data_IF_111544383716
#
_entry.id   IF_111544383716
#
_cell.length_a   1.000
_cell.length_b   1.000
_cell.length_c   1.000
_cell.angle_alpha   90.00
_cell.angle_beta   90.00
_cell.angle_gamma   90.00
#
_symmetry.space_group_name_H-M   'P 1'
#
loop_
_entity.id
_entity.type
_entity.pdbx_description
1 polymer ?
2 water ?
#
# COMPACT_ATOMS: atom_id res chain seq x y z
N UNK A 1 -7.22 24.22 10.89
CA UNK A 1 -6.69 22.82 10.86
C UNK A 1 -6.76 22.27 9.43
N UNK A 2 -5.65 21.73 8.94
CA UNK A 2 -5.59 21.20 7.57
C UNK A 2 -6.36 19.87 7.47
N UNK A 3 -6.79 19.69 6.21
CA UNK A 3 -7.47 18.48 5.75
C UNK A 3 -7.30 18.50 4.22
N UNK A 4 -7.43 17.34 3.58
CA UNK A 4 -7.30 17.35 2.11
C UNK A 4 -7.69 15.97 1.60
N UNK A 5 -8.05 15.94 0.33
CA UNK A 5 -8.43 14.68 -0.32
C UNK A 5 -7.47 14.49 -1.51
N UNK A 6 -6.82 13.35 -1.57
CA UNK A 6 -5.95 13.13 -2.77
C UNK A 6 -6.66 12.03 -3.52
N UNK A 7 -6.70 12.10 -4.83
CA UNK A 7 -7.38 11.03 -5.57
C UNK A 7 -6.36 9.99 -5.99
N UNK A 8 -6.78 8.75 -5.88
CA UNK A 8 -5.90 7.67 -6.33
C UNK A 8 -6.54 7.03 -7.58
N UNK A 9 -5.65 6.46 -8.38
CA UNK A 9 -6.14 5.76 -9.60
C UNK A 9 -5.46 4.41 -9.74
N UNK A 10 -6.22 3.33 -9.95
CA UNK A 10 -5.63 2.04 -10.17
C UNK A 10 -5.00 1.97 -11.57
N UNK A 11 -3.93 1.25 -11.67
CA UNK A 11 -3.27 0.96 -12.95
C UNK A 11 -4.06 -0.26 -13.46
N UNK A 12 -3.63 -0.84 -14.57
CA UNK A 12 -4.23 -2.05 -15.15
C UNK A 12 -4.30 -3.17 -14.12
N UNK A 13 -5.46 -3.77 -14.08
CA UNK A 13 -5.82 -4.87 -13.16
C UNK A 13 -5.74 -4.42 -11.69
N UNK A 14 -5.68 -3.11 -11.47
CA UNK A 14 -5.53 -2.65 -10.06
C UNK A 14 -4.23 -3.13 -9.46
N UNK A 15 -3.17 -3.17 -10.26
CA UNK A 15 -1.86 -3.66 -9.78
C UNK A 15 -1.27 -2.77 -8.67
N UNK A 16 -1.49 -1.49 -8.88
CA UNK A 16 -1.00 -0.48 -7.92
C UNK A 16 -1.91 0.73 -8.00
N UNK A 17 -1.78 1.63 -7.02
CA UNK A 17 -2.68 2.80 -6.99
C UNK A 17 -1.78 4.03 -6.99
N UNK A 18 -1.90 4.89 -7.93
CA UNK A 18 -0.98 6.08 -7.91
C UNK A 18 -1.76 7.34 -7.57
N UNK A 19 -1.02 8.29 -7.01
CA UNK A 19 -1.57 9.58 -6.61
C UNK A 19 -0.55 10.67 -6.96
N UNK A 20 -0.98 11.81 -7.44
CA UNK A 20 -0.03 12.89 -7.73
C UNK A 20 0.39 13.57 -6.45
N UNK A 21 1.67 13.88 -6.39
CA UNK A 21 2.38 14.50 -5.30
C UNK A 21 3.24 15.62 -5.95
N UNK A 22 3.16 16.80 -5.38
CA UNK A 22 3.97 17.90 -5.93
C UNK A 22 5.17 18.09 -5.00
N UNK A 23 6.34 17.99 -5.54
CA UNK A 23 7.58 18.18 -4.77
C UNK A 23 8.33 19.33 -5.43
N UNK A 24 8.48 20.37 -4.62
CA UNK A 24 9.24 21.53 -5.13
C UNK A 24 8.69 21.97 -6.50
N UNK A 25 7.36 22.00 -6.60
CA UNK A 25 6.73 22.46 -7.87
C UNK A 25 6.53 21.50 -9.02
N UNK A 26 7.14 20.31 -8.97
CA UNK A 26 7.03 19.29 -9.98
C UNK A 26 6.03 18.23 -9.49
N UNK A 27 5.10 17.85 -10.34
CA UNK A 27 4.16 16.79 -9.92
C UNK A 27 4.65 15.43 -10.40
N UNK A 28 4.68 14.50 -9.49
CA UNK A 28 5.10 13.10 -9.71
C UNK A 28 3.92 12.17 -9.37
N UNK A 29 3.84 11.00 -9.97
CA UNK A 29 2.79 10.03 -9.72
C UNK A 29 3.40 8.97 -8.80
N UNK A 30 2.99 8.99 -7.51
CA UNK A 30 3.60 8.05 -6.58
C UNK A 30 2.61 6.96 -6.05
N UNK A 31 3.23 5.89 -5.61
CA UNK A 31 2.38 4.78 -5.06
C UNK A 31 2.30 5.08 -3.58
N UNK A 32 1.13 5.23 -2.99
CA UNK A 32 1.11 5.50 -1.52
C UNK A 32 1.24 4.16 -0.85
N UNK A 33 2.16 4.02 0.10
CA UNK A 33 2.41 2.72 0.68
C UNK A 33 2.44 2.71 2.18
N UNK A 34 1.40 2.12 2.74
CA UNK A 34 1.35 2.02 4.23
C UNK A 34 2.28 0.92 4.79
N UNK A 35 3.01 0.22 3.94
CA UNK A 35 3.96 -0.79 4.41
C UNK A 35 5.39 -0.33 4.49
N UNK A 36 5.64 0.91 4.16
CA UNK A 36 7.02 1.49 4.24
C UNK A 36 6.95 2.93 4.71
N UNK A 37 8.12 3.41 5.18
CA UNK A 37 8.19 4.78 5.71
C UNK A 37 9.19 5.68 4.99
N UNK A 38 9.49 5.36 3.76
CA UNK A 38 10.38 6.20 2.94
C UNK A 38 9.55 6.91 1.86
N UNK A 39 9.97 8.12 1.53
CA UNK A 39 9.39 8.89 0.44
C UNK A 39 10.54 8.96 -0.56
N UNK A 40 10.59 8.05 -1.53
CA UNK A 40 11.70 8.10 -2.52
C UNK A 40 11.11 8.33 -3.91
N UNK A 41 11.95 9.01 -4.70
CA UNK A 41 11.51 9.37 -6.06
C UNK A 41 12.63 9.22 -7.10
N UNK A 42 12.14 9.02 -8.32
CA UNK A 42 13.01 8.96 -9.50
C UNK A 42 13.58 10.39 -9.55
N UNK A 43 14.84 10.56 -9.92
CA UNK A 43 15.46 11.89 -9.91
C UNK A 43 16.38 12.04 -11.14
N UNK A 44 16.87 13.25 -11.23
CA UNK A 44 17.81 13.61 -12.32
C UNK A 44 19.16 12.99 -11.99
N UNK A 45 19.30 12.36 -10.80
CA UNK A 45 20.59 11.74 -10.46
C UNK A 45 20.71 10.38 -11.11
N UNK A 46 19.62 9.82 -11.61
CA UNK A 46 19.67 8.54 -12.30
C UNK A 46 20.25 8.75 -13.72
N UNK A 47 20.74 7.67 -14.30
CA UNK A 47 21.22 7.68 -15.70
C UNK A 47 20.07 8.14 -16.55
N UNK A 48 20.28 9.00 -17.51
CA UNK A 48 19.25 9.52 -18.40
C UNK A 48 18.30 8.47 -19.00
N UNK A 49 18.83 7.30 -19.25
CA UNK A 49 18.11 6.17 -19.86
C UNK A 49 17.07 5.56 -18.91
N UNK A 50 17.36 5.71 -17.63
CA UNK A 50 16.50 5.16 -16.56
C UNK A 50 15.42 6.15 -16.15
N UNK A 51 15.64 7.38 -16.55
CA UNK A 51 14.69 8.47 -16.28
C UNK A 51 13.53 8.44 -17.27
N UNK A 52 13.74 7.78 -18.40
CA UNK A 52 12.75 7.70 -19.48
C UNK A 52 11.46 6.98 -19.04
N UNK A 53 10.39 7.66 -19.37
CA UNK A 53 9.01 7.27 -19.11
C UNK A 53 8.56 7.63 -17.69
N UNK A 54 9.23 8.58 -17.09
CA UNK A 54 8.89 9.02 -15.72
C UNK A 54 9.01 10.52 -15.60
N UNK A 55 8.34 11.05 -14.59
CA UNK A 55 8.41 12.45 -14.17
C UNK A 55 9.55 12.32 -13.14
N UNK A 56 10.55 13.20 -13.21
CA UNK A 56 11.67 13.07 -12.27
C UNK A 56 11.79 14.32 -11.43
N UNK A 57 12.31 14.13 -10.23
CA UNK A 57 12.59 15.27 -9.35
C UNK A 57 13.99 15.79 -9.66
N UNK A 58 14.12 17.12 -9.71
CA UNK A 58 15.49 17.69 -9.89
C UNK A 58 15.83 18.36 -8.56
N UNK A 59 16.66 17.67 -7.75
CA UNK A 59 16.96 18.18 -6.41
C UNK A 59 17.60 19.55 -6.37
N UNK A 60 18.45 19.83 -7.35
CA UNK A 60 19.22 21.08 -7.41
C UNK A 60 18.37 22.32 -7.61
N UNK A 61 17.19 22.16 -8.21
CA UNK A 61 16.30 23.29 -8.43
C UNK A 61 15.76 23.92 -7.15
N UNK A 62 15.24 23.10 -6.26
CA UNK A 62 14.58 23.52 -5.03
C UNK A 62 14.93 22.82 -3.74
N UNK A 63 15.66 21.71 -3.78
CA UNK A 63 15.94 21.00 -2.54
C UNK A 63 17.10 21.51 -1.74
N UNK A 64 17.05 21.30 -0.45
CA UNK A 64 18.15 21.62 0.45
C UNK A 64 18.89 20.28 0.66
N UNK A 65 20.16 20.14 0.32
CA UNK A 65 20.81 18.84 0.50
C UNK A 65 21.17 18.49 1.92
N UNK A 66 21.02 17.27 2.37
CA UNK A 66 21.44 16.85 3.72
C UNK A 66 22.76 16.16 3.43
N UNK A 67 23.84 16.91 3.56
CA UNK A 67 25.17 16.30 3.18
C UNK A 67 25.57 15.14 4.07
N UNK A 68 25.97 14.07 3.39
CA UNK A 68 26.39 12.82 4.03
C UNK A 68 25.23 11.86 4.32
N UNK A 69 24.04 12.26 4.04
CA UNK A 69 22.88 11.35 4.33
C UNK A 69 22.66 10.39 3.15
N UNK A 70 22.20 9.19 3.55
CA UNK A 70 21.90 8.13 2.57
C UNK A 70 20.60 7.38 2.94
N UNK A 71 20.13 6.63 1.96
CA UNK A 71 18.96 5.78 2.24
C UNK A 71 19.23 4.56 1.33
N UNK A 72 18.56 3.47 1.71
CA UNK A 72 18.76 2.23 0.88
C UNK A 72 17.74 1.24 1.39
N UNK A 73 17.12 0.58 0.41
CA UNK A 73 16.07 -0.44 0.63
C UNK A 73 16.33 -1.66 -0.26
N UNK A 74 16.15 -2.83 0.34
CA UNK A 74 16.30 -4.12 -0.39
C UNK A 74 15.00 -4.88 -0.10
N UNK A 75 14.34 -5.42 -1.11
CA UNK A 75 13.07 -6.16 -0.93
C UNK A 75 13.28 -7.65 -1.02
N UNK A 76 12.34 -8.46 -0.50
CA UNK A 76 12.46 -9.93 -0.52
C UNK A 76 12.40 -10.54 -1.91
N UNK A 77 11.84 -9.73 -2.84
CA UNK A 77 11.69 -10.19 -4.25
C UNK A 77 12.99 -9.94 -5.02
N UNK A 78 13.93 -9.28 -4.37
CA UNK A 78 15.22 -9.03 -5.02
C UNK A 78 15.27 -7.62 -5.60
N UNK A 79 14.26 -6.78 -5.40
CA UNK A 79 14.42 -5.41 -5.97
C UNK A 79 15.11 -4.58 -4.88
N UNK A 80 15.55 -3.38 -5.30
CA UNK A 80 16.28 -2.49 -4.40
C UNK A 80 16.37 -1.08 -5.01
N UNK A 81 16.60 -0.12 -4.12
CA UNK A 81 16.74 1.27 -4.56
C UNK A 81 17.55 2.00 -3.47
N UNK A 82 18.34 2.98 -3.90
CA UNK A 82 19.13 3.74 -2.93
C UNK A 82 19.47 5.14 -3.48
N UNK A 83 19.97 6.01 -2.58
CA UNK A 83 20.36 7.34 -3.09
C UNK A 83 20.65 8.27 -1.93
N UNK A 84 20.38 9.55 -2.24
CA UNK A 84 20.72 10.60 -1.24
C UNK A 84 19.44 11.34 -0.83
N UNK A 85 19.68 12.39 -0.01
CA UNK A 85 18.47 13.01 0.59
C UNK A 85 18.46 14.53 0.57
N UNK A 86 17.29 15.04 0.30
CA UNK A 86 17.05 16.49 0.24
C UNK A 86 15.82 16.81 1.07
N UNK A 87 15.72 18.07 1.47
CA UNK A 87 14.46 18.47 2.13
C UNK A 87 13.83 19.41 1.10
N UNK A 88 12.53 19.32 0.99
CA UNK A 88 11.72 20.13 0.06
C UNK A 88 10.28 20.30 0.53
N UNK A 89 9.48 20.99 -0.23
CA UNK A 89 8.04 21.19 0.05
C UNK A 89 7.31 20.09 -0.73
N UNK A 90 6.48 19.37 0.04
CA UNK A 90 5.75 18.24 -0.56
C UNK A 90 4.25 18.46 -0.33
N UNK A 91 3.51 18.49 -1.43
CA UNK A 91 2.05 18.74 -1.32
C UNK A 91 1.22 17.54 -1.78
N UNK A 92 0.28 17.18 -0.90
CA UNK A 92 -0.58 16.01 -1.22
C UNK A 92 -2.03 16.46 -0.97
N UNK A 93 -2.81 16.50 -2.02
CA UNK A 93 -4.23 16.93 -1.82
C UNK A 93 -4.46 18.22 -1.09
N UNK A 94 -3.60 19.17 -1.38
CA UNK A 94 -3.67 20.51 -0.82
C UNK A 94 -3.04 20.62 0.54
N UNK A 95 -2.48 19.55 1.07
CA UNK A 95 -1.80 19.60 2.37
C UNK A 95 -0.30 19.65 2.05
N UNK A 96 0.36 20.67 2.56
CA UNK A 96 1.80 20.88 2.30
C UNK A 96 2.67 20.69 3.54
N UNK A 97 3.67 19.85 3.31
CA UNK A 97 4.69 19.54 4.32
C UNK A 97 5.94 20.33 3.92
N UNK A 98 6.28 21.33 4.75
CA UNK A 98 7.50 22.08 4.53
C UNK A 98 8.67 21.36 5.20
N UNK A 99 9.76 21.27 4.49
CA UNK A 99 11.00 20.63 4.93
C UNK A 99 10.89 19.11 4.97
N UNK A 100 10.03 18.58 4.10
CA UNK A 100 9.92 17.12 4.12
C UNK A 100 11.20 16.48 3.58
N UNK A 101 11.63 15.36 4.15
CA UNK A 101 12.83 14.71 3.57
C UNK A 101 12.40 13.98 2.30
N UNK A 102 13.11 14.17 1.22
CA UNK A 102 12.80 13.53 -0.07
C UNK A 102 14.01 12.64 -0.44
N UNK A 103 13.78 11.37 -0.59
CA UNK A 103 14.85 10.40 -0.91
C UNK A 103 14.95 10.28 -2.43
N UNK A 104 15.99 10.95 -2.93
CA UNK A 104 16.24 10.95 -4.39
C UNK A 104 16.95 9.68 -4.80
N UNK A 105 16.42 9.00 -5.82
CA UNK A 105 17.05 7.76 -6.23
C UNK A 105 18.32 8.04 -7.10
N UNK A 106 19.32 7.26 -6.74
CA UNK A 106 20.57 7.26 -7.50
C UNK A 106 20.79 5.93 -8.21
N UNK A 107 20.19 4.87 -7.66
CA UNK A 107 20.29 3.53 -8.24
C UNK A 107 18.95 2.85 -8.04
N UNK A 108 18.42 2.13 -8.99
CA UNK A 108 17.15 1.42 -8.85
C UNK A 108 17.32 0.07 -9.58
N UNK A 109 16.68 -0.97 -9.08
CA UNK A 109 16.84 -2.29 -9.77
C UNK A 109 15.90 -2.33 -10.95
N UNK A 110 15.96 -3.34 -11.80
CA UNK A 110 15.18 -3.53 -13.02
C UNK A 110 13.66 -3.47 -12.84
N UNK A 111 13.17 -4.11 -11.78
CA UNK A 111 11.72 -4.05 -11.60
C UNK A 111 11.25 -2.59 -11.45
N UNK A 112 12.02 -1.67 -10.88
CA UNK A 112 11.48 -0.31 -10.77
C UNK A 112 11.63 0.39 -12.12
N UNK A 113 12.74 0.06 -12.74
CA UNK A 113 13.07 0.59 -14.07
C UNK A 113 11.89 0.33 -15.03
N UNK A 114 11.54 -0.93 -15.10
CA UNK A 114 10.44 -1.41 -15.97
C UNK A 114 9.06 -0.87 -15.61
N UNK A 115 8.77 -0.44 -14.39
CA UNK A 115 7.43 0.05 -14.08
C UNK A 115 7.23 1.56 -14.32
N UNK A 116 6.81 1.90 -15.53
CA UNK A 116 6.59 3.31 -15.86
C UNK A 116 5.30 3.93 -15.34
N UNK A 117 4.54 3.20 -14.57
CA UNK A 117 3.28 3.65 -13.98
C UNK A 117 3.50 4.62 -12.79
N UNK A 118 4.63 4.46 -12.10
CA UNK A 118 4.91 5.35 -10.96
C UNK A 118 6.34 5.93 -11.11
N UNK A 119 6.51 6.96 -10.29
CA UNK A 119 7.75 7.74 -10.23
C UNK A 119 8.34 7.67 -8.81
N UNK A 120 7.93 6.68 -8.01
CA UNK A 120 8.47 6.55 -6.66
C UNK A 120 7.35 6.08 -5.68
N UNK A 121 7.68 6.18 -4.42
CA UNK A 121 6.73 5.71 -3.37
C UNK A 121 6.59 6.73 -2.28
N UNK A 122 5.45 6.88 -1.68
CA UNK A 122 5.23 7.77 -0.51
C UNK A 122 4.86 6.85 0.66
N UNK A 123 5.73 6.65 1.61
CA UNK A 123 5.61 5.81 2.76
C UNK A 123 4.67 6.36 3.83
N UNK A 124 3.73 5.53 4.25
CA UNK A 124 2.78 5.92 5.30
C UNK A 124 2.80 4.98 6.51
N UNK A 125 3.82 4.17 6.64
CA UNK A 125 4.06 3.34 7.82
C UNK A 125 4.58 4.30 8.92
N UNK A 126 4.86 3.79 10.11
CA UNK A 126 5.38 4.67 11.19
C UNK A 126 6.83 5.07 10.85
N UNK A 127 7.18 6.29 11.29
CA UNK A 127 8.52 6.82 10.98
C UNK A 127 9.64 5.94 11.54
N UNK A 128 9.41 5.17 12.60
CA UNK A 128 10.47 4.34 13.21
C UNK A 128 11.22 3.44 12.19
N UNK A 129 10.57 3.22 11.06
CA UNK A 129 11.21 2.35 10.05
C UNK A 129 11.70 3.08 8.80
N UNK A 130 11.81 4.38 8.91
CA UNK A 130 12.39 5.14 7.76
C UNK A 130 13.84 4.67 7.62
N UNK A 131 14.44 4.48 6.45
CA UNK A 131 15.79 3.96 6.28
C UNK A 131 16.94 4.98 6.14
N UNK A 132 16.65 6.26 6.33
CA UNK A 132 17.66 7.32 6.14
C UNK A 132 18.71 7.27 7.25
N UNK A 133 19.95 7.33 6.80
CA UNK A 133 21.10 7.32 7.76
C UNK A 133 21.92 8.60 7.56
N UNK A 134 22.61 9.12 8.56
CA UNK A 134 22.69 8.58 9.92
C UNK A 134 21.49 8.85 10.81
N UNK A 135 20.63 9.78 10.41
CA UNK A 135 19.43 10.03 11.26
C UNK A 135 18.16 9.80 10.44
N UNK A 136 17.31 8.89 10.90
CA UNK A 136 16.05 8.62 10.16
C UNK A 136 15.17 9.85 10.20
N UNK A 137 14.31 9.94 9.19
CA UNK A 137 13.41 11.08 8.94
C UNK A 137 11.92 10.75 9.14
N UNK A 138 11.09 11.79 9.19
CA UNK A 138 9.66 11.48 9.38
C UNK A 138 8.96 11.38 8.05
N UNK A 139 7.92 10.53 8.04
CA UNK A 139 7.07 10.37 6.88
C UNK A 139 6.26 11.65 6.62
N UNK A 140 5.68 11.79 5.44
CA UNK A 140 4.82 12.92 5.07
C UNK A 140 3.77 13.08 6.20
N UNK A 141 3.15 11.92 6.50
CA UNK A 141 2.07 11.98 7.52
C UNK A 141 2.56 12.49 8.88
N UNK A 142 3.73 11.91 9.31
CA UNK A 142 4.20 12.36 10.65
C UNK A 142 4.58 13.83 10.57
N UNK A 143 5.06 14.27 9.43
CA UNK A 143 5.46 15.67 9.31
C UNK A 143 4.26 16.60 9.47
N UNK A 144 3.14 16.33 8.82
CA UNK A 144 1.97 17.19 8.83
C UNK A 144 0.91 16.92 9.89
N UNK A 145 0.94 15.79 10.49
CA UNK A 145 -0.02 15.28 11.47
C UNK A 145 -0.57 16.31 12.45
N UNK A 146 0.37 17.00 13.08
CA UNK A 146 0.06 18.01 14.12
C UNK A 146 -0.73 19.17 13.55
N UNK A 147 -0.67 19.38 12.26
CA UNK A 147 -1.42 20.51 11.66
C UNK A 147 -2.80 20.11 11.13
N UNK A 148 -3.09 18.84 11.07
CA UNK A 148 -4.36 18.31 10.60
C UNK A 148 -5.46 18.47 11.66
N UNK A 149 -6.67 18.61 11.16
CA UNK A 149 -7.85 18.70 12.08
C UNK A 149 -7.86 17.48 12.99
N UNK A 150 -7.57 16.29 12.50
CA UNK A 150 -7.49 15.02 13.25
C UNK A 150 -6.22 14.32 12.72
N UNK A 151 -5.48 13.73 13.59
CA UNK A 151 -4.22 13.04 13.19
C UNK A 151 -4.44 11.63 12.66
N UNK A 152 -5.16 11.61 11.53
CA UNK A 152 -5.50 10.36 10.84
C UNK A 152 -5.58 10.55 9.33
N UNK A 153 -5.59 9.42 8.63
CA UNK A 153 -5.80 9.42 7.16
C UNK A 153 -6.73 8.21 6.93
N UNK A 154 -7.44 8.25 5.81
CA UNK A 154 -8.40 7.13 5.54
C UNK A 154 -8.28 6.81 4.08
N UNK A 155 -8.54 5.56 3.75
CA UNK A 155 -8.40 5.20 2.33
C UNK A 155 -9.58 4.43 1.78
N UNK A 156 -9.95 4.77 0.54
CA UNK A 156 -10.98 3.93 -0.14
C UNK A 156 -10.30 3.64 -1.49
N UNK A 157 -9.81 2.43 -1.62
CA UNK A 157 -9.22 1.94 -2.89
C UNK A 157 -10.39 1.27 -3.60
N UNK A 158 -10.50 1.37 -4.90
CA UNK A 158 -11.61 0.78 -5.66
C UNK A 158 -11.17 -0.13 -6.79
N UNK A 159 -12.13 -0.90 -7.30
CA UNK A 159 -11.87 -1.79 -8.43
C UNK A 159 -12.05 -1.02 -9.73
N UNK A 160 -10.98 -0.80 -10.44
CA UNK A 160 -11.00 -0.02 -11.71
C UNK A 160 -11.86 1.23 -11.71
N UNK A 161 -11.63 2.06 -10.68
CA UNK A 161 -12.31 3.37 -10.54
C UNK A 161 -11.39 4.13 -9.56
N UNK A 162 -11.45 5.44 -9.72
CA UNK A 162 -10.69 6.35 -8.86
C UNK A 162 -11.13 6.20 -7.41
N UNK A 163 -10.19 6.38 -6.50
CA UNK A 163 -10.57 6.30 -5.06
C UNK A 163 -9.97 7.56 -4.43
N UNK A 164 -9.96 7.50 -3.11
CA UNK A 164 -9.42 8.66 -2.37
C UNK A 164 -8.59 8.22 -1.16
N UNK A 165 -7.80 9.22 -0.85
CA UNK A 165 -6.99 9.26 0.38
C UNK A 165 -7.52 10.52 1.10
N UNK A 166 -8.15 10.40 2.24
CA UNK A 166 -8.64 11.55 3.00
C UNK A 166 -7.59 11.82 4.07
N UNK A 167 -7.06 13.03 4.10
CA UNK A 167 -6.08 13.41 5.15
C UNK A 167 -6.73 14.29 6.19
N UNK A 168 -6.73 13.86 7.44
CA UNK A 168 -7.24 14.66 8.56
C UNK A 168 -8.74 14.68 8.78
N UNK A 169 -9.51 13.83 8.12
CA UNK A 169 -10.98 13.85 8.36
C UNK A 169 -11.49 12.51 7.84
N UNK A 170 -12.66 12.16 8.27
CA UNK A 170 -13.35 10.93 7.88
C UNK A 170 -14.53 11.37 7.01
N UNK A 171 -14.67 10.71 5.87
CA UNK A 171 -15.78 11.01 4.96
C UNK A 171 -16.75 9.84 5.19
N UNK A 172 -17.79 10.12 5.95
CA UNK A 172 -18.81 9.09 6.28
C UNK A 172 -19.63 8.67 5.07
N UNK A 173 -19.61 9.43 4.00
CA UNK A 173 -20.35 9.00 2.80
C UNK A 173 -19.61 7.87 2.07
N UNK A 174 -18.38 7.55 2.45
CA UNK A 174 -17.59 6.50 1.79
C UNK A 174 -17.79 5.11 2.33
N UNK A 175 -18.57 4.98 3.41
CA UNK A 175 -18.82 3.60 3.95
C UNK A 175 -20.27 3.52 4.42
N UNK A 176 -20.67 2.30 4.74
CA UNK A 176 -22.03 2.06 5.26
C UNK A 176 -21.90 1.61 6.72
N UNK A 177 -22.91 2.04 7.50
CA UNK A 177 -23.01 1.71 8.91
C UNK A 177 -21.98 2.52 9.68
N UNK A 178 -21.48 1.93 10.73
CA UNK A 178 -20.49 2.57 11.60
C UNK A 178 -19.12 1.92 11.53
N UNK A 179 -18.11 2.68 11.89
CA UNK A 179 -16.73 2.14 11.93
C UNK A 179 -16.54 1.25 13.16
N UNK A 180 -15.76 0.22 13.06
CA UNK A 180 -15.34 -0.69 14.09
C UNK A 180 -13.80 -0.50 14.18
N UNK A 181 -13.37 -0.11 15.35
CA UNK A 181 -11.95 0.12 15.61
C UNK A 181 -11.27 -1.03 16.29
N UNK A 182 -10.02 -1.23 15.91
CA UNK A 182 -9.19 -2.26 16.55
C UNK A 182 -7.85 -1.64 16.88
N UNK A 183 -7.20 -2.13 17.96
CA UNK A 183 -5.92 -1.53 18.33
C UNK A 183 -4.79 -1.98 17.39
N UNK A 184 -3.88 -1.03 17.20
CA UNK A 184 -2.70 -1.31 16.35
C UNK A 184 -1.46 -1.51 17.21
N UNK A 185 -0.60 -2.42 16.76
CA UNK A 185 0.70 -2.70 17.36
C UNK A 185 1.79 -2.06 16.44
N UNK A 186 2.29 -0.89 16.74
CA UNK A 186 3.30 -0.27 15.86
C UNK A 186 4.74 -0.54 16.24
N UNK A 187 4.98 -1.52 17.08
CA UNK A 187 6.31 -1.90 17.58
C UNK A 187 7.25 -2.29 16.46
N UNK A 188 6.76 -2.80 15.33
CA UNK A 188 7.67 -3.17 14.22
C UNK A 188 7.57 -2.09 13.13
N UNK A 189 6.87 -1.01 13.35
CA UNK A 189 6.62 0.13 12.47
C UNK A 189 5.47 0.02 11.52
N UNK A 190 4.63 -1.01 11.58
CA UNK A 190 3.52 -1.25 10.68
C UNK A 190 2.15 -1.04 11.36
N UNK A 191 1.16 -0.88 10.47
CA UNK A 191 -0.25 -0.75 10.95
C UNK A 191 -0.70 -2.23 11.12
N UNK A 192 -0.19 -2.83 12.20
CA UNK A 192 -0.41 -4.26 12.53
C UNK A 192 -1.61 -4.44 13.45
N UNK A 193 -2.51 -5.33 13.12
CA UNK A 193 -3.74 -5.60 13.89
C UNK A 193 -3.97 -7.13 13.94
N UNK A 194 -4.89 -7.46 14.82
CA UNK A 194 -5.24 -8.87 15.02
C UNK A 194 -6.65 -9.24 14.51
N UNK A 195 -6.71 -10.45 13.97
CA UNK A 195 -8.04 -10.93 13.58
C UNK A 195 -8.27 -12.10 14.59
N UNK A 196 -9.51 -12.24 14.91
CA UNK A 196 -10.01 -13.24 15.87
C UNK A 196 -10.27 -14.62 15.28
N UNK A 197 -10.62 -14.58 14.01
CA UNK A 197 -10.99 -15.70 13.18
C UNK A 197 -11.01 -15.43 11.70
N UNK A 198 -11.05 -16.47 10.88
CA UNK A 198 -11.21 -16.27 9.44
C UNK A 198 -12.17 -17.38 8.95
N UNK A 199 -12.83 -17.04 7.86
CA UNK A 199 -13.67 -18.01 7.15
C UNK A 199 -13.25 -18.00 5.67
N UNK A 200 -12.75 -19.12 5.20
CA UNK A 200 -12.33 -19.24 3.77
C UNK A 200 -13.38 -20.14 3.13
N UNK A 201 -14.39 -19.51 2.52
CA UNK A 201 -15.45 -20.36 1.89
C UNK A 201 -16.16 -21.11 3.02
N UNK A 202 -16.13 -22.41 3.00
CA UNK A 202 -16.70 -23.40 3.90
C UNK A 202 -15.87 -23.79 5.10
N UNK A 203 -14.69 -23.23 5.26
CA UNK A 203 -13.79 -23.60 6.37
C UNK A 203 -13.42 -22.39 7.21
N UNK A 204 -13.45 -22.54 8.51
CA UNK A 204 -13.12 -21.40 9.42
C UNK A 204 -11.88 -21.80 10.18
N UNK A 205 -11.13 -20.87 10.76
CA UNK A 205 -9.92 -21.26 11.53
C UNK A 205 -9.60 -20.12 12.50
N UNK A 206 -8.56 -20.39 13.24
CA UNK A 206 -8.04 -19.46 14.25
C UNK A 206 -7.52 -18.18 13.61
N UNK A 207 -7.51 -17.18 14.48
CA UNK A 207 -7.04 -15.82 14.06
C UNK A 207 -5.53 -15.77 13.98
N UNK A 208 -5.03 -14.59 13.59
CA UNK A 208 -3.61 -14.32 13.36
C UNK A 208 -3.39 -12.79 13.31
N UNK A 209 -2.17 -12.38 13.00
CA UNK A 209 -1.93 -10.94 12.87
C UNK A 209 -1.52 -10.67 11.40
N UNK A 210 -1.76 -9.38 11.05
CA UNK A 210 -1.38 -8.94 9.68
C UNK A 210 -1.29 -7.41 9.71
N UNK A 211 -0.77 -6.95 8.57
CA UNK A 211 -0.59 -5.50 8.39
C UNK A 211 -1.49 -4.94 7.32
N UNK A 212 -1.94 -3.73 7.46
CA UNK A 212 -2.77 -3.06 6.44
C UNK A 212 -1.73 -2.42 5.51
N UNK A 213 -1.66 -2.90 4.28
CA UNK A 213 -0.60 -2.47 3.32
C UNK A 213 -1.10 -2.10 1.93
N UNK A 214 -1.22 -0.76 1.76
CA UNK A 214 -1.70 -0.29 0.43
C UNK A 214 -0.71 -0.56 -0.70
N UNK A 215 0.52 -0.80 -0.34
CA UNK A 215 1.58 -1.03 -1.32
C UNK A 215 1.63 -2.45 -1.84
N UNK A 216 0.89 -3.37 -1.29
CA UNK A 216 0.92 -4.78 -1.74
C UNK A 216 -0.36 -5.00 -2.54
N UNK A 217 -0.21 -5.54 -3.70
CA UNK A 217 -1.37 -5.77 -4.58
C UNK A 217 -2.37 -6.81 -4.06
N UNK A 218 -1.82 -7.92 -3.56
CA UNK A 218 -2.67 -9.06 -3.16
C UNK A 218 -2.93 -9.24 -1.67
N UNK A 219 -3.71 -10.30 -1.42
CA UNK A 219 -3.98 -10.69 0.00
C UNK A 219 -3.02 -11.86 0.29
N UNK A 220 -1.99 -11.63 1.13
CA UNK A 220 -0.97 -12.65 1.35
C UNK A 220 -1.18 -13.30 2.73
N UNK A 221 -1.48 -14.56 2.67
CA UNK A 221 -1.79 -15.34 3.88
C UNK A 221 -0.89 -16.54 4.10
N UNK A 222 -0.96 -17.21 5.26
CA UNK A 222 -0.17 -18.40 5.57
C UNK A 222 -0.52 -19.49 4.54
N UNK A 223 0.41 -20.32 4.16
CA UNK A 223 0.16 -21.36 3.14
C UNK A 223 -0.91 -22.34 3.57
N UNK A 224 -1.12 -22.51 4.87
CA UNK A 224 -2.21 -23.44 5.25
C UNK A 224 -3.55 -22.84 4.86
N UNK A 225 -3.69 -21.52 5.04
CA UNK A 225 -4.89 -20.77 4.72
C UNK A 225 -5.07 -20.81 3.20
N UNK A 226 -4.03 -20.48 2.46
CA UNK A 226 -4.07 -20.53 0.98
C UNK A 226 -4.53 -21.90 0.47
N UNK A 227 -3.93 -22.97 1.00
CA UNK A 227 -4.38 -24.30 0.54
C UNK A 227 -5.87 -24.49 0.77
N UNK A 228 -6.29 -24.20 2.00
CA UNK A 228 -7.71 -24.38 2.41
C UNK A 228 -8.61 -23.64 1.43
N UNK A 229 -8.24 -22.41 1.11
CA UNK A 229 -9.02 -21.65 0.17
C UNK A 229 -9.09 -22.35 -1.20
N UNK A 230 -7.92 -22.57 -1.80
CA UNK A 230 -7.91 -23.12 -3.19
C UNK A 230 -8.36 -24.57 -3.25
N UNK A 231 -8.39 -25.26 -2.09
CA UNK A 231 -8.96 -26.64 -2.18
C UNK A 231 -10.44 -26.60 -2.54
N UNK A 232 -11.06 -25.44 -2.45
CA UNK A 232 -12.48 -25.22 -2.74
C UNK A 232 -12.78 -24.63 -4.11
N UNK A 233 -11.72 -24.42 -4.88
CA UNK A 233 -11.83 -23.86 -6.23
C UNK A 233 -11.51 -24.97 -7.24
N UNK A 234 -12.51 -25.34 -8.04
CA UNK A 234 -12.22 -26.45 -8.99
C UNK A 234 -11.21 -25.97 -10.06
N UNK A 235 -10.20 -26.79 -10.23
CA UNK A 235 -9.15 -26.58 -11.22
C UNK A 235 -8.02 -25.64 -10.85
N UNK A 236 -8.01 -25.13 -9.63
CA UNK A 236 -6.99 -24.19 -9.18
C UNK A 236 -5.63 -24.87 -9.20
N UNK A 237 -4.64 -24.19 -9.78
CA UNK A 237 -3.29 -24.79 -9.90
C UNK A 237 -2.33 -23.60 -9.85
N UNK A 238 -1.13 -23.94 -9.45
CA UNK A 238 -0.05 -22.92 -9.29
C UNK A 238 0.58 -22.73 -10.67
N UNK A 239 0.87 -21.49 -11.01
CA UNK A 239 1.51 -21.19 -12.31
C UNK A 239 2.54 -20.07 -12.06
N UNK A 240 3.79 -20.49 -12.14
CA UNK A 240 4.92 -19.59 -11.87
C UNK A 240 4.96 -18.48 -12.93
N UNK A 241 4.45 -18.76 -14.11
CA UNK A 241 4.37 -17.75 -15.19
C UNK A 241 3.41 -16.64 -14.68
N UNK A 242 2.29 -17.13 -14.15
CA UNK A 242 1.27 -16.16 -13.67
C UNK A 242 1.72 -15.54 -12.35
N UNK A 243 2.24 -16.34 -11.42
CA UNK A 243 2.66 -15.72 -10.13
C UNK A 243 2.08 -16.45 -8.92
N UNK A 244 1.36 -17.53 -9.18
CA UNK A 244 0.79 -18.28 -8.01
C UNK A 244 -0.42 -19.05 -8.50
N UNK A 245 -1.37 -19.25 -7.60
CA UNK A 245 -2.59 -19.94 -8.00
C UNK A 245 -3.42 -19.23 -9.05
N UNK A 246 -3.86 -20.00 -10.07
CA UNK A 246 -4.69 -19.52 -11.17
C UNK A 246 -5.89 -20.49 -11.28
N UNK A 247 -6.87 -20.02 -12.00
CA UNK A 247 -8.12 -20.80 -12.21
C UNK A 247 -8.79 -20.24 -13.43
N UNK A 248 -9.78 -21.02 -13.89
CA UNK A 248 -10.61 -20.66 -15.05
C UNK A 248 -11.29 -19.36 -14.62
N UNK A 249 -11.25 -18.34 -15.44
CA UNK A 249 -11.85 -17.04 -15.12
C UNK A 249 -13.35 -17.08 -14.81
N UNK A 250 -14.01 -18.15 -15.25
CA UNK A 250 -15.45 -18.30 -15.03
C UNK A 250 -15.74 -18.94 -13.68
N UNK A 251 -14.70 -19.28 -12.96
CA UNK A 251 -14.88 -19.93 -11.65
C UNK A 251 -15.68 -19.06 -10.70
N UNK A 252 -16.50 -19.74 -9.90
CA UNK A 252 -17.31 -19.15 -8.83
C UNK A 252 -16.41 -19.30 -7.58
N UNK A 253 -15.90 -18.15 -7.12
CA UNK A 253 -14.98 -18.20 -5.97
C UNK A 253 -15.68 -17.94 -4.65
N UNK A 254 -15.24 -18.64 -3.64
CA UNK A 254 -15.77 -18.45 -2.31
C UNK A 254 -15.41 -17.08 -1.77
N UNK A 255 -16.20 -16.64 -0.82
CA UNK A 255 -15.83 -15.37 -0.13
C UNK A 255 -14.74 -15.73 0.88
N UNK A 256 -14.09 -14.64 1.30
CA UNK A 256 -13.09 -14.74 2.38
C UNK A 256 -13.45 -13.68 3.43
N UNK A 257 -13.52 -14.06 4.69
CA UNK A 257 -13.83 -13.04 5.71
C UNK A 257 -12.96 -13.20 6.93
N UNK A 258 -12.74 -12.07 7.63
CA UNK A 258 -11.97 -12.10 8.90
C UNK A 258 -12.84 -11.37 9.96
N UNK A 259 -12.72 -11.81 11.19
CA UNK A 259 -13.48 -11.20 12.32
C UNK A 259 -12.51 -10.30 13.08
N UNK A 260 -12.84 -9.01 13.13
CA UNK A 260 -11.99 -8.01 13.77
C UNK A 260 -12.77 -7.29 14.88
N UNK A 261 -12.42 -7.62 16.10
CA UNK A 261 -13.07 -6.96 17.25
C UNK A 261 -14.58 -6.97 17.07
N UNK A 262 -15.14 -8.10 16.64
CA UNK A 262 -16.59 -8.25 16.45
C UNK A 262 -17.23 -8.02 15.11
N UNK A 263 -16.48 -7.31 14.26
CA UNK A 263 -16.87 -6.98 12.88
C UNK A 263 -16.35 -8.04 11.90
N UNK A 264 -17.22 -8.40 10.99
CA UNK A 264 -16.86 -9.32 9.91
C UNK A 264 -16.49 -8.53 8.63
N UNK A 265 -15.19 -8.54 8.36
CA UNK A 265 -14.75 -7.86 7.11
C UNK A 265 -14.79 -8.92 6.01
N UNK A 266 -15.62 -8.79 5.03
CA UNK A 266 -15.75 -9.77 3.97
C UNK A 266 -15.23 -9.30 2.61
N UNK A 267 -14.40 -10.15 2.05
CA UNK A 267 -13.94 -9.96 0.68
C UNK A 267 -14.81 -10.88 -0.20
N UNK A 268 -15.66 -10.35 -1.05
CA UNK A 268 -16.47 -11.18 -1.94
C UNK A 268 -15.62 -11.91 -2.94
N UNK A 269 -16.09 -13.12 -3.29
CA UNK A 269 -15.39 -13.95 -4.27
C UNK A 269 -15.06 -13.20 -5.57
N UNK A 270 -15.89 -12.25 -5.97
CA UNK A 270 -15.67 -11.52 -7.22
C UNK A 270 -14.44 -10.61 -7.13
N UNK A 271 -14.09 -10.14 -5.95
CA UNK A 271 -12.89 -9.30 -5.82
C UNK A 271 -11.65 -10.20 -5.76
N UNK A 272 -11.80 -11.45 -5.41
CA UNK A 272 -10.63 -12.36 -5.32
C UNK A 272 -10.16 -12.81 -6.69
N UNK A 273 -10.96 -12.51 -7.71
CA UNK A 273 -10.59 -12.82 -9.10
C UNK A 273 -9.77 -11.56 -9.48
N UNK A 274 -8.45 -11.70 -9.46
CA UNK A 274 -7.57 -10.55 -9.76
C UNK A 274 -7.65 -10.04 -11.21
N UNK A 275 -7.67 -10.99 -12.09
CA UNK A 275 -7.80 -10.70 -13.53
C UNK A 275 -7.00 -11.77 -14.27
N UNK A 276 -6.93 -11.56 -15.57
CA UNK A 276 -6.20 -12.44 -16.48
C UNK A 276 -4.77 -12.61 -16.01
N UNK A 277 -4.30 -13.83 -16.04
CA UNK A 277 -2.94 -14.10 -15.54
C UNK A 277 -1.85 -13.71 -16.52
N UNK A 278 -2.29 -13.44 -17.74
CA UNK A 278 -1.43 -13.05 -18.86
C UNK A 278 -0.67 -14.30 -19.32
N UNK A 279 -1.43 -15.35 -19.60
CA UNK A 279 -0.86 -16.62 -20.10
C UNK A 279 -1.99 -17.66 -20.21
N UNK A 280 -2.52 -17.73 -21.44
CA UNK A 280 -3.62 -18.67 -21.73
C UNK A 280 -4.93 -18.10 -21.15
N UNK A 281 -5.88 -18.97 -20.99
CA UNK A 281 -7.23 -18.85 -20.51
C UNK A 281 -7.48 -18.82 -18.99
N UNK A 282 -6.53 -18.29 -18.21
CA UNK A 282 -6.72 -18.31 -16.75
C UNK A 282 -6.62 -16.92 -16.11
N UNK A 283 -7.10 -16.95 -14.87
CA UNK A 283 -7.13 -15.75 -14.03
C UNK A 283 -6.29 -15.94 -12.81
N UNK A 284 -5.73 -14.85 -12.29
CA UNK A 284 -4.91 -14.99 -11.06
C UNK A 284 -5.76 -14.79 -9.79
N UNK A 285 -5.47 -15.59 -8.78
CA UNK A 285 -6.14 -15.48 -7.48
C UNK A 285 -5.59 -14.26 -6.72
N UNK A 286 -6.52 -13.55 -6.08
CA UNK A 286 -6.18 -12.36 -5.29
C UNK A 286 -5.57 -12.78 -3.94
N UNK A 287 -5.79 -14.02 -3.52
CA UNK A 287 -5.19 -14.62 -2.34
C UNK A 287 -3.96 -15.44 -2.74
N UNK A 288 -2.83 -15.12 -2.13
CA UNK A 288 -1.57 -15.85 -2.43
C UNK A 288 -0.73 -15.96 -1.17
N UNK A 289 0.30 -16.80 -1.26
CA UNK A 289 1.18 -17.08 -0.10
C UNK A 289 2.00 -15.90 0.40
N UNK A 290 2.19 -15.79 1.70
CA UNK A 290 3.01 -14.76 2.33
C UNK A 290 4.45 -15.32 2.40
N UNK A 291 4.70 -16.48 1.82
CA UNK A 291 6.06 -17.10 1.81
C UNK A 291 6.71 -17.37 3.17
N UNK A 292 5.86 -17.68 4.12
CA UNK A 292 6.30 -18.06 5.46
C UNK A 292 6.96 -16.91 6.20
N UNK A 293 6.54 -15.69 5.93
CA UNK A 293 7.10 -14.50 6.62
C UNK A 293 6.64 -14.37 8.08
N UNK A 294 5.59 -15.03 8.49
CA UNK A 294 5.14 -15.00 9.88
C UNK A 294 3.99 -14.10 10.25
N UNK A 295 3.51 -13.33 9.29
CA UNK A 295 2.37 -12.41 9.48
C UNK A 295 1.64 -12.26 8.12
N UNK A 296 0.39 -11.86 8.17
CA UNK A 296 -0.36 -11.70 6.88
C UNK A 296 -0.30 -10.31 6.33
N UNK A 297 -0.43 -10.19 4.99
CA UNK A 297 -0.39 -8.86 4.37
C UNK A 297 -1.74 -8.51 3.80
N UNK A 298 -2.46 -7.58 4.43
CA UNK A 298 -3.78 -7.22 3.93
C UNK A 298 -3.59 -6.12 2.87
N UNK A 299 -3.32 -6.61 1.66
CA UNK A 299 -3.08 -5.77 0.49
C UNK A 299 -4.38 -5.28 -0.15
N UNK A 300 -4.20 -4.71 -1.34
CA UNK A 300 -5.23 -4.05 -2.11
C UNK A 300 -6.48 -4.96 -2.28
N UNK A 301 -6.26 -6.21 -2.53
CA UNK A 301 -7.45 -7.10 -2.69
C UNK A 301 -8.43 -6.93 -1.53
N UNK A 302 -7.86 -6.98 -0.32
CA UNK A 302 -8.65 -6.82 0.92
C UNK A 302 -9.18 -5.40 1.03
N UNK A 303 -8.32 -4.41 0.80
CA UNK A 303 -8.72 -3.01 0.98
C UNK A 303 -9.78 -2.47 0.04
N UNK A 304 -9.93 -3.05 -1.12
CA UNK A 304 -10.95 -2.68 -2.08
C UNK A 304 -12.35 -2.96 -1.56
N UNK A 305 -12.47 -3.72 -0.50
CA UNK A 305 -13.79 -4.04 0.08
C UNK A 305 -14.15 -3.09 1.23
N UNK A 306 -13.18 -2.42 1.79
CA UNK A 306 -13.36 -1.58 2.96
C UNK A 306 -12.98 -0.11 2.83
N UNK A 307 -13.49 0.65 3.78
CA UNK A 307 -13.09 2.05 4.00
C UNK A 307 -12.22 1.87 5.29
N UNK A 308 -10.99 2.36 5.23
CA UNK A 308 -10.08 2.13 6.39
C UNK A 308 -9.53 3.42 6.96
N UNK A 309 -9.63 3.55 8.26
CA UNK A 309 -9.15 4.77 8.96
C UNK A 309 -7.84 4.38 9.67
N UNK A 310 -6.78 5.10 9.37
CA UNK A 310 -5.44 4.92 9.96
C UNK A 310 -5.33 6.07 10.99
N UNK A 311 -5.60 5.76 12.25
CA UNK A 311 -5.65 6.81 13.28
C UNK A 311 -4.46 6.77 14.22
N UNK A 312 -3.68 7.84 14.16
CA UNK A 312 -2.46 7.87 15.02
C UNK A 312 -2.76 7.90 16.53
N UNK A 313 -3.96 8.14 16.98
CA UNK A 313 -4.38 8.16 18.39
C UNK A 313 -4.71 6.74 18.78
N UNK A 314 -3.91 6.08 19.58
CA UNK A 314 -4.22 4.63 19.90
C UNK A 314 -2.81 4.00 19.86
N UNK A 315 -2.28 3.74 18.67
CA UNK A 315 -2.92 3.99 17.36
C UNK A 315 -4.02 2.98 17.12
N UNK A 316 -4.90 3.21 16.16
CA UNK A 316 -5.98 2.22 15.90
C UNK A 316 -6.39 2.24 14.44
N UNK A 317 -7.08 1.25 13.94
CA UNK A 317 -7.53 1.16 12.56
C UNK A 317 -9.06 1.03 12.60
N UNK A 318 -9.77 1.78 11.81
CA UNK A 318 -11.24 1.62 11.84
C UNK A 318 -11.58 1.01 10.51
N UNK A 319 -12.60 0.15 10.47
CA UNK A 319 -13.06 -0.52 9.28
C UNK A 319 -14.60 -0.43 9.12
N UNK A 320 -15.01 -0.36 7.86
CA UNK A 320 -16.48 -0.42 7.54
C UNK A 320 -16.50 -0.81 6.06
N UNK A 321 -17.60 -1.38 5.61
CA UNK A 321 -17.73 -1.77 4.22
C UNK A 321 -17.83 -0.51 3.37
N UNK A 322 -17.18 -0.56 2.21
CA UNK A 322 -17.21 0.57 1.28
C UNK A 322 -18.62 0.80 0.75
N UNK A 323 -18.98 2.05 0.58
CA UNK A 323 -20.36 2.34 0.11
C UNK A 323 -20.40 2.30 -1.43
#
# INVERSE_FOLDING_TARGET
AASGVATNTPTANDEEYITPVTIGGTTLNLNFDTGSADLWVFSTELPASQQSGHSVYNPSATGKELSGYTWSISYGDGSSASGNVFTDSVTVGGVTAHGQAVQAAQQISAQFQQDTNNDGLLGLAFSSINTVQPQSQTTFFDTVKSSLAQPLFAVALKHQQPGVYDFGFIDSSKYTGSLTYTGVDNSQGFWSFNVDSYTAGSQSGDGFSGIADTGTTLLLLDDSVVSQYYSQVSGAQQDSNAGGYVFDCSTNLPDFSVSISGYTATVPGSLINYGPSGDGSTCLGGIQSNSGIGFSIFGDIFLKSQYVVFDSDGPQLGFAPQA
#
